data_IF_804976559388
#
_entry.id   IF_804976559388
#
_cell.length_a   1.000
_cell.length_b   1.000
_cell.length_c   1.000
_cell.angle_alpha   90.00
_cell.angle_beta   90.00
_cell.angle_gamma   90.00
#
_symmetry.space_group_name_H-M   'P 1'
#
loop_
_entity.id
_entity.type
_entity.pdbx_description
1 polymer ?
#
# COMPACT_ATOMS: atom_id res chain seq x y z
N UNK A 1 -2.11 3.44 -0.21
CA UNK A 1 -2.69 1.99 -0.40
C UNK A 1 -4.11 1.92 -0.45
N UNK A 2 -4.52 1.50 -1.58
CA UNK A 2 -6.06 1.55 -2.15
C UNK A 2 -6.72 0.58 -1.55
N UNK A 3 -8.24 0.28 -1.59
CA UNK A 3 -9.07 -0.41 -1.07
C UNK A 3 -9.83 -0.88 -2.53
N UNK A 4 -10.04 -2.03 -2.68
CA UNK A 4 -10.70 -2.25 -4.33
C UNK A 4 -11.92 -1.38 -4.72
N UNK A 5 -11.98 -0.38 -3.71
CA UNK A 5 -13.43 0.39 -3.85
C UNK A 5 -12.55 1.95 -3.64
N UNK A 6 -11.40 2.21 -4.16
CA UNK A 6 -10.69 3.30 -4.65
C UNK A 6 -10.16 4.27 -2.99
N UNK A 7 -10.84 4.00 -2.14
CA UNK A 7 -10.80 4.38 -0.78
C UNK A 7 -9.19 4.11 -0.51
N UNK A 8 -8.69 5.81 0.48
CA UNK A 8 -7.44 5.64 0.45
C UNK A 8 -7.66 4.88 1.88
N UNK A 9 -6.60 3.97 2.21
CA UNK A 9 -6.49 2.98 3.45
C UNK A 9 -5.39 3.99 4.34
N UNK A 10 -4.47 4.18 4.22
CA UNK A 10 -2.75 4.21 4.08
C UNK A 10 -1.77 5.40 3.38
N UNK A 11 -1.52 6.62 3.77
CA UNK A 11 -0.14 7.36 2.84
C UNK A 11 0.87 7.76 4.08
N UNK A 12 2.04 7.45 2.79
CA UNK A 12 3.19 7.51 3.83
C UNK A 12 3.89 8.08 2.99
N UNK A 13 4.30 9.43 3.00
CA UNK A 13 5.74 9.87 2.25
C UNK A 13 7.52 9.52 2.79
N UNK A 14 7.72 8.57 1.57
CA UNK A 14 9.14 8.28 2.23
C UNK A 14 10.20 8.71 1.43
N UNK A 15 11.79 9.44 1.57
CA UNK A 15 12.32 10.01 1.36
C UNK A 15 13.48 8.97 1.70
N UNK A 16 14.20 8.17 0.21
CA UNK A 16 15.71 7.87 0.40
C UNK A 16 15.36 6.40 1.03
N UNK A 17 16.34 5.40 0.61
CA UNK A 17 16.51 4.16 1.48
C UNK A 17 15.56 3.18 1.05
N UNK A 18 16.01 1.62 1.83
CA UNK A 18 15.07 0.58 2.05
C UNK A 18 14.28 0.99 2.96
N UNK A 19 12.82 1.03 2.54
CA UNK A 19 11.87 1.45 3.40
C UNK A 19 10.71 0.05 3.52
N UNK A 20 10.38 -0.01 5.19
CA UNK A 20 9.44 -0.90 5.92
C UNK A 20 8.16 -0.15 6.02
N UNK A 21 6.89 -0.86 5.14
CA UNK A 21 5.90 -0.50 5.80
C UNK A 21 4.93 -1.45 6.20
N UNK A 22 4.32 -1.19 7.53
CA UNK A 22 3.34 -2.14 8.10
C UNK A 22 1.78 -1.46 8.24
N UNK A 23 1.06 -2.69 8.01
CA UNK A 23 -0.20 -2.22 8.01
C UNK A 23 -0.90 -3.14 9.20
N UNK A 24 -1.88 -1.91 10.14
CA UNK A 24 -2.20 -2.92 10.96
C UNK A 24 -3.35 -4.18 10.46
N UNK A 25 -3.37 -5.31 10.76
CA UNK A 25 -4.57 -6.02 10.17
C UNK A 25 -6.03 -6.00 10.48
N UNK A 26 -5.78 -5.60 12.07
CA UNK A 26 -7.44 -4.75 11.84
C UNK A 26 -8.06 -3.80 11.42
N UNK A 27 -6.79 -3.14 10.25
CA UNK A 27 -7.91 -2.03 9.23
C UNK A 27 -7.75 -2.91 8.27
N UNK A 28 -7.69 -4.48 7.81
CA UNK A 28 -7.54 -4.68 6.57
C UNK A 28 -9.17 -5.48 6.74
N UNK A 29 -9.77 -5.32 6.15
CA UNK A 29 -11.09 -6.51 5.66
C UNK A 29 -10.55 -7.30 4.47
N UNK A 30 -10.79 -8.37 4.26
CA UNK A 30 -11.13 -9.70 3.36
C UNK A 30 -11.06 -8.67 2.06
N UNK A 31 -10.19 -9.01 0.83
CA UNK A 31 -10.40 -8.41 0.00
C UNK A 31 -8.79 -8.35 -0.85
N UNK A 32 -8.91 -7.45 -1.85
CA UNK A 32 -7.80 -7.13 -2.91
C UNK A 32 -7.60 -5.31 -2.70
N UNK A 33 -6.60 -5.45 -2.46
CA UNK A 33 -6.04 -4.20 -1.97
C UNK A 33 -4.92 -3.87 -3.39
N UNK A 34 -4.48 -2.41 -3.47
CA UNK A 34 -3.66 -1.70 -4.50
C UNK A 34 -2.71 -1.34 -3.74
N UNK A 35 -1.48 -1.16 -3.75
CA UNK A 35 0.07 -0.69 -3.25
C UNK A 35 0.27 0.06 -4.31
N UNK A 36 0.48 1.16 -4.10
CA UNK A 36 1.08 2.39 -5.32
C UNK A 36 2.16 2.96 -4.30
N UNK A 37 3.63 2.91 -4.98
CA UNK A 37 4.50 3.58 -4.38
C UNK A 37 5.56 4.45 -5.57
N UNK A 38 5.65 5.44 -5.11
CA UNK A 38 6.61 6.29 -5.62
C UNK A 38 7.56 6.85 -5.04
N UNK A 39 8.99 6.63 -5.80
CA UNK A 39 10.49 6.72 -5.03
C UNK A 39 10.61 8.09 -5.66
N UNK A 40 11.64 8.57 -4.95
CA UNK A 40 12.02 9.69 -5.26
C UNK A 40 12.33 10.30 -6.61
N UNK A 41 12.87 9.40 -7.56
CA UNK A 41 13.23 9.65 -8.82
C UNK A 41 12.50 9.15 -9.86
N UNK A 42 10.69 9.04 -9.32
CA UNK A 42 9.86 8.76 -10.09
C UNK A 42 9.25 7.63 -10.35
N UNK A 43 10.11 6.84 -10.00
CA UNK A 43 9.82 5.61 -10.62
C UNK A 43 8.16 5.10 -9.84
N UNK A 44 7.69 4.54 -10.34
CA UNK A 44 6.55 4.02 -9.82
C UNK A 44 6.19 2.42 -9.32
N UNK A 45 6.13 1.93 -8.71
CA UNK A 45 5.83 0.49 -7.86
C UNK A 45 5.09 0.01 -7.82
N UNK A 46 3.91 -0.88 -8.58
CA UNK A 46 2.74 -1.58 -8.22
C UNK A 46 2.90 -2.76 -7.49
N UNK A 47 1.96 -3.24 -6.76
CA UNK A 47 1.95 -4.12 -5.65
C UNK A 47 0.33 -5.04 -5.83
N UNK A 48 0.28 -5.67 -5.59
CA UNK A 48 -1.28 -6.52 -5.16
C UNK A 48 -1.14 -7.22 -3.46
N UNK A 49 -1.96 -7.11 -2.88
CA UNK A 49 -2.26 -7.29 -1.53
C UNK A 49 -3.88 -7.89 -1.27
N UNK A 50 -3.53 -9.56 -1.53
CA UNK A 50 -4.75 -10.30 -1.43
C UNK A 50 -4.90 -10.62 -0.16
N UNK A 51 -6.29 -10.15 0.77
CA UNK A 51 -6.11 -10.59 2.02
C UNK A 51 -7.44 -11.80 2.09
N UNK A 52 -7.11 -12.53 2.62
CA UNK A 52 -7.89 -13.86 3.11
C UNK A 52 -8.29 -13.91 4.19
N UNK A 53 -9.50 -14.89 4.94
CA UNK A 53 -9.92 -15.03 6.55
C UNK A 53 -9.78 -16.69 6.32
#
# INVERSE_FOLDING_TARGET
MYSSTGSRIDHKELVGGKQTFSIPTSKLLPGVYFISLTGANGQNFKGKLVVIR
#
